data_IF_712168524071
#
_entry.id   IF_712168524071
#
_cell.length_a   1.000
_cell.length_b   1.000
_cell.length_c   1.000
_cell.angle_alpha   90.00
_cell.angle_beta   90.00
_cell.angle_gamma   90.00
#
_symmetry.space_group_name_H-M   'P 1'
#
loop_
_entity.id
_entity.type
_entity.pdbx_description
1 polymer ?
#
# COMPACT_ATOMS: atom_id res chain seq x y z
N UNK A 1 -25.75 -62.08 16.00
CA UNK A 1 -25.38 -60.39 16.32
C UNK A 1 -24.70 -60.18 17.93
N UNK A 2 -23.38 -61.36 17.71
CA UNK A 2 -23.13 -61.08 19.77
C UNK A 2 -22.97 -59.92 20.17
N UNK A 3 -22.88 -59.63 21.05
CA UNK A 3 -22.78 -58.45 22.43
C UNK A 3 -21.47 -57.86 22.36
N UNK A 4 -20.49 -58.43 21.41
CA UNK A 4 -19.42 -58.10 21.35
C UNK A 4 -19.47 -57.44 20.02
N UNK A 5 -19.56 -57.37 18.95
CA UNK A 5 -19.57 -56.83 18.00
C UNK A 5 -20.30 -55.67 17.88
N UNK A 6 -21.57 -55.32 18.61
CA UNK A 6 -22.45 -54.00 19.03
C UNK A 6 -21.11 -53.14 19.74
N UNK A 7 -20.23 -53.66 20.64
CA UNK A 7 -19.61 -53.17 21.27
C UNK A 7 -18.35 -52.21 20.94
N UNK A 8 -17.94 -52.94 19.99
CA UNK A 8 -17.01 -52.27 18.52
C UNK A 8 -17.22 -51.72 17.37
N UNK A 9 -18.52 -51.74 17.37
CA UNK A 9 -19.32 -50.45 16.44
C UNK A 9 -19.34 -48.73 17.34
N UNK A 10 -19.81 -49.35 18.61
CA UNK A 10 -20.53 -47.88 19.30
C UNK A 10 -18.62 -47.28 20.04
N UNK A 11 -17.65 -47.99 20.05
CA UNK A 11 -16.15 -47.77 20.18
C UNK A 11 -15.64 -46.45 19.57
N UNK A 12 -15.83 -47.18 17.64
CA UNK A 12 -15.61 -46.54 16.77
C UNK A 12 -16.56 -45.34 16.30
N UNK A 13 -17.47 -45.60 16.43
CA UNK A 13 -18.47 -44.12 16.45
C UNK A 13 -18.30 -43.35 17.29
N UNK A 14 -17.83 -43.60 18.67
CA UNK A 14 -18.08 -42.77 19.99
C UNK A 14 -16.60 -41.58 19.30
N UNK A 15 -15.24 -42.20 18.72
CA UNK A 15 -13.79 -41.87 18.79
C UNK A 15 -14.14 -40.84 17.30
N UNK A 16 -15.28 -41.79 16.22
CA UNK A 16 -15.32 -40.34 15.00
C UNK A 16 -15.89 -39.07 15.74
N UNK A 17 -17.00 -39.51 16.77
CA UNK A 17 -17.59 -38.00 17.20
C UNK A 17 -16.33 -37.35 18.09
N UNK A 18 -16.03 -37.74 18.85
CA UNK A 18 -14.66 -37.39 19.56
C UNK A 18 -13.64 -36.10 18.53
N UNK A 19 -13.54 -36.80 17.52
CA UNK A 19 -12.49 -36.15 16.66
C UNK A 19 -13.23 -34.94 15.69
N UNK A 20 -14.20 -35.31 15.39
CA UNK A 20 -15.36 -34.20 14.69
C UNK A 20 -15.23 -33.04 15.77
N UNK A 21 -16.02 -33.41 16.76
CA UNK A 21 -16.09 -32.63 17.66
C UNK A 21 -14.29 -31.40 17.88
N UNK A 22 -13.27 -32.32 18.48
CA UNK A 22 -12.09 -31.74 18.54
C UNK A 22 -11.80 -30.95 17.55
N UNK A 23 -11.77 -31.38 16.11
CA UNK A 23 -12.04 -30.94 15.04
C UNK A 23 -12.60 -29.43 14.95
N UNK A 24 -13.91 -29.35 15.35
CA UNK A 24 -14.48 -28.11 15.18
C UNK A 24 -14.07 -27.33 16.41
N UNK A 25 -13.71 -28.20 17.63
CA UNK A 25 -13.43 -27.18 18.71
C UNK A 25 -12.30 -25.97 18.22
N UNK A 26 -11.46 -27.14 17.38
CA UNK A 26 -10.00 -26.69 17.00
C UNK A 26 -10.40 -25.11 15.82
N UNK A 27 -11.53 -25.61 15.13
CA UNK A 27 -11.41 -24.64 14.43
C UNK A 27 -12.30 -22.88 14.66
N UNK A 28 -12.60 -23.46 15.80
CA UNK A 28 -13.44 -22.40 16.51
C UNK A 28 -12.66 -21.21 17.29
N UNK A 29 -11.21 -22.37 18.10
CA UNK A 29 -10.12 -21.61 18.46
C UNK A 29 -9.33 -21.01 17.83
N UNK A 30 -9.10 -21.16 16.28
CA UNK A 30 -8.81 -21.04 15.34
C UNK A 30 -9.26 -19.35 14.56
N UNK A 31 -10.67 -19.51 14.36
CA UNK A 31 -11.29 -18.81 14.19
C UNK A 31 -11.70 -17.11 14.66
N UNK A 32 -12.08 -17.31 16.13
CA UNK A 32 -12.24 -16.44 17.09
C UNK A 32 -10.98 -15.02 16.94
N UNK A 33 -9.97 -15.56 17.14
CA UNK A 33 -9.07 -14.17 17.29
C UNK A 33 -8.71 -13.68 15.69
N UNK A 34 -9.19 -14.28 14.90
CA UNK A 34 -9.44 -13.49 13.25
C UNK A 34 -10.51 -12.91 12.67
N UNK A 35 -11.48 -13.32 13.48
CA UNK A 35 -13.16 -12.93 13.41
C UNK A 35 -12.58 -11.02 14.12
N UNK A 36 -12.50 -11.25 15.81
CA UNK A 36 -12.04 -10.32 16.55
C UNK A 36 -11.38 -9.29 15.83
N UNK A 37 -10.07 -9.91 15.13
CA UNK A 37 -8.99 -9.12 14.81
C UNK A 37 -9.39 -7.95 13.95
N UNK A 38 -10.41 -8.74 12.32
CA UNK A 38 -11.01 -8.13 11.41
C UNK A 38 -11.83 -7.36 11.43
N UNK A 39 -12.69 -7.95 12.33
CA UNK A 39 -14.40 -7.05 13.16
C UNK A 39 -14.06 -5.60 13.74
N UNK A 40 -12.47 -5.74 14.34
CA UNK A 40 -11.77 -4.49 15.23
C UNK A 40 -10.82 -3.77 13.68
N UNK A 41 -10.80 -3.94 12.69
CA UNK A 41 -10.03 -2.80 11.69
C UNK A 41 -10.96 -2.61 10.98
N UNK A 42 -12.80 -3.04 10.91
CA UNK A 42 -13.53 -2.54 9.98
C UNK A 42 -13.55 -1.01 10.25
N UNK A 43 -13.72 -0.33 10.59
CA UNK A 43 -13.72 0.77 11.17
C UNK A 43 -12.80 1.73 10.09
N UNK A 44 -11.75 1.32 10.19
CA UNK A 44 -10.30 1.88 9.34
C UNK A 44 -10.72 1.71 7.63
N UNK A 45 -11.25 0.61 7.28
CA UNK A 45 -11.46 0.18 5.69
C UNK A 45 -12.23 1.53 5.28
N UNK A 46 -12.76 2.29 5.68
CA UNK A 46 -13.54 3.40 5.43
C UNK A 46 -12.43 4.75 5.21
N UNK A 47 -11.90 4.36 6.15
CA UNK A 47 -10.77 5.63 5.96
C UNK A 47 -9.76 5.26 4.92
N UNK A 48 -9.19 4.32 5.08
CA UNK A 48 -8.62 3.95 3.47
C UNK A 48 -9.24 4.31 2.28
N UNK A 49 -10.44 4.05 1.97
CA UNK A 49 -11.17 4.26 1.28
C UNK A 49 -11.39 5.91 0.64
N UNK A 50 -11.65 6.66 2.22
CA UNK A 50 -11.60 7.91 1.62
C UNK A 50 -9.92 8.15 1.26
N UNK A 51 -9.09 8.05 1.53
CA UNK A 51 -7.41 8.29 1.42
C UNK A 51 -7.34 7.50 0.02
N UNK A 52 -7.53 6.73 -0.52
CA UNK A 52 -7.67 6.47 -1.73
C UNK A 52 -8.02 6.72 -2.90
N UNK A 53 -9.44 7.98 -2.22
CA UNK A 53 -9.77 8.91 -3.34
C UNK A 53 -9.37 10.41 -3.01
N UNK A 54 -8.24 10.38 -2.25
CA UNK A 54 -7.87 11.74 -2.34
C UNK A 54 -8.50 12.89 -1.47
N UNK A 55 -9.74 11.94 -0.65
CA UNK A 55 -10.02 12.69 0.51
C UNK A 55 -9.43 13.53 1.68
N UNK A 56 -9.54 14.48 2.06
CA UNK A 56 -9.23 14.83 3.70
C UNK A 56 -10.04 13.90 4.81
N UNK A 57 -8.74 13.33 5.33
CA UNK A 57 -9.45 12.96 6.63
C UNK A 57 -8.62 13.42 7.84
N UNK A 58 -10.01 13.86 8.76
CA UNK A 58 -9.68 14.34 9.64
C UNK A 58 -8.45 13.94 11.02
N UNK A 59 -7.90 14.39 11.28
CA UNK A 59 -6.98 13.54 12.58
C UNK A 59 -7.34 12.84 13.84
N UNK A 60 -8.65 13.12 14.30
CA UNK A 60 -9.58 12.55 15.22
C UNK A 60 -9.81 10.66 14.25
N UNK A 61 -10.59 10.77 13.43
CA UNK A 61 -10.65 9.53 12.59
C UNK A 61 -9.15 8.98 12.53
N UNK A 62 -8.20 9.47 11.98
CA UNK A 62 -7.01 8.60 11.71
C UNK A 62 -6.19 7.85 13.24
N UNK A 63 -6.68 8.99 13.90
CA UNK A 63 -5.81 8.27 15.70
C UNK A 63 -6.83 7.33 15.91
N UNK A 64 -8.08 7.25 16.34
CA UNK A 64 -9.58 6.35 16.07
C UNK A 64 -8.78 5.09 15.75
N UNK A 65 -8.64 5.02 13.56
CA UNK A 65 -7.99 4.04 12.82
C UNK A 65 -7.21 3.44 13.77
N UNK A 66 -6.20 3.94 13.89
CA UNK A 66 -4.60 3.41 14.28
C UNK A 66 -4.74 2.53 15.55
N UNK A 67 -5.70 2.78 16.73
CA UNK A 67 -6.31 2.47 18.20
C UNK A 67 -6.53 1.38 17.84
N UNK A 68 -7.76 0.99 17.02
CA UNK A 68 -8.82 0.06 16.49
C UNK A 68 -7.36 -1.32 16.07
N UNK A 69 -6.75 -0.84 14.96
CA UNK A 69 -5.94 -1.41 14.64
C UNK A 69 -4.72 -2.10 15.48
N UNK A 70 -4.41 -1.22 16.85
CA UNK A 70 -3.47 -2.03 17.79
C UNK A 70 -4.23 -2.85 18.29
N UNK A 71 -5.18 -2.79 18.32
CA UNK A 71 -6.34 -3.66 18.99
C UNK A 71 -6.60 -4.73 18.44
N UNK A 72 -6.83 -5.01 17.26
CA UNK A 72 -6.32 -6.11 16.57
C UNK A 72 -5.46 -6.33 16.32
N UNK A 73 -4.40 -5.99 16.11
CA UNK A 73 -2.71 -6.54 16.19
C UNK A 73 -2.85 -7.32 17.68
N UNK A 74 -3.69 -6.98 18.77
CA UNK A 74 -3.58 -7.83 20.25
C UNK A 74 -4.26 -9.08 20.25
N UNK A 75 -4.96 -9.20 19.16
CA UNK A 75 -5.99 -10.65 18.90
C UNK A 75 -4.52 -11.29 18.26
N UNK A 76 -4.22 -10.78 16.91
CA UNK A 76 -3.47 -11.53 15.52
C UNK A 76 -2.70 -10.53 15.27
N UNK A 77 -1.63 -10.65 14.97
CA UNK A 77 -0.52 -10.60 14.38
C UNK A 77 -0.94 -10.71 12.88
N UNK A 78 -0.99 -9.32 12.58
CA UNK A 78 -0.97 -9.62 10.98
C UNK A 78 -0.69 -8.33 9.86
N UNK A 79 0.12 -8.49 8.86
CA UNK A 79 0.51 -7.73 7.81
C UNK A 79 -0.22 -6.49 7.66
N UNK A 80 -1.34 -6.80 7.28
CA UNK A 80 -2.84 -5.44 6.95
C UNK A 80 -2.80 -4.92 8.37
N UNK A 81 -2.78 -4.88 10.03
CA UNK A 81 -3.08 -4.18 10.72
C UNK A 81 -1.74 -3.48 10.59
N UNK A 82 -0.35 -3.70 10.33
CA UNK A 82 0.42 -2.86 10.31
C UNK A 82 1.01 -2.10 9.29
N UNK A 83 0.52 -2.55 8.35
CA UNK A 83 1.14 -1.58 6.91
C UNK A 83 -0.66 -0.48 7.15
N UNK A 84 -1.99 -0.69 7.79
CA UNK A 84 -3.22 0.46 7.63
C UNK A 84 -2.56 1.30 8.70
N UNK A 85 -2.07 0.93 9.90
CA UNK A 85 -1.02 1.96 10.51
C UNK A 85 -0.34 3.05 10.11
N UNK A 86 0.77 2.16 9.50
CA UNK A 86 2.11 2.91 8.74
C UNK A 86 1.01 3.77 7.88
N UNK A 87 -0.11 3.81 7.05
CA UNK A 87 -0.46 4.26 6.36
C UNK A 87 -1.42 5.21 6.24
N UNK A 88 -1.94 5.11 7.74
CA UNK A 88 -2.75 6.25 8.66
C UNK A 88 -2.20 7.17 8.90
N UNK A 89 -0.69 6.33 9.82
CA UNK A 89 0.41 7.55 9.92
C UNK A 89 1.42 8.88 9.08
N UNK A 90 1.12 7.78 8.21
CA UNK A 90 1.89 9.07 6.22
C UNK A 90 0.89 9.90 6.07
N UNK A 91 -1.01 9.58 6.11
CA UNK A 91 -1.29 10.51 6.16
C UNK A 91 -1.13 11.85 7.05
N UNK A 92 -1.62 11.56 8.44
CA UNK A 92 -1.26 12.35 9.56
C UNK A 92 -0.11 13.27 9.39
N UNK A 93 1.45 12.79 8.97
CA UNK A 93 2.64 13.96 8.57
C UNK A 93 2.33 14.43 7.67
N UNK A 94 1.22 14.45 6.55
CA UNK A 94 1.18 15.18 5.30
C UNK A 94 0.02 16.56 5.77
N UNK A 95 -0.05 16.21 6.81
CA UNK A 95 -0.92 17.77 7.43
C UNK A 95 0.26 18.80 7.50
N UNK A 96 -0.90 19.74 7.42
CA UNK A 96 0.43 21.40 6.88
C UNK A 96 0.34 21.98 8.75
N UNK A 97 -0.50 21.50 9.12
CA UNK A 97 -0.11 22.17 11.18
C UNK A 97 0.27 21.47 11.60
N UNK A 98 1.24 20.74 11.16
CA UNK A 98 2.38 19.73 12.04
C UNK A 98 3.99 20.31 11.91
N UNK A 99 4.26 20.68 13.49
CA UNK A 99 6.26 21.17 13.39
C UNK A 99 6.55 20.09 12.03
N UNK A 100 8.06 20.36 11.97
CA UNK A 100 8.78 19.46 11.16
C UNK A 100 9.17 18.01 12.30
N UNK A 101 9.34 18.13 13.48
CA UNK A 101 9.63 17.61 14.30
C UNK A 101 8.22 16.23 14.50
N UNK A 102 7.19 16.68 14.93
CA UNK A 102 6.49 15.89 14.93
C UNK A 102 5.88 15.18 13.29
N UNK A 103 6.65 15.62 12.06
CA UNK A 103 5.83 15.50 10.77
C UNK A 103 7.30 13.80 10.76
N UNK A 104 8.18 14.63 11.00
CA UNK A 104 9.36 13.07 11.06
C UNK A 104 8.91 12.34 12.37
N UNK A 105 8.60 12.19 13.29
CA UNK A 105 8.04 11.23 14.02
C UNK A 105 7.16 10.10 13.32
N UNK A 106 5.87 10.95 12.81
CA UNK A 106 5.00 10.24 12.63
C UNK A 106 5.72 9.56 10.86
N UNK A 107 6.47 9.68 10.22
CA UNK A 107 7.15 9.31 9.11
C UNK A 107 7.84 7.96 9.80
N UNK A 108 8.66 8.32 10.67
CA UNK A 108 9.53 7.27 11.09
C UNK A 108 8.59 5.99 11.99
N UNK A 109 7.44 6.44 12.72
CA UNK A 109 6.77 6.08 12.59
C UNK A 109 6.25 4.77 11.38
N UNK A 110 5.36 5.38 10.68
CA UNK A 110 4.85 4.68 9.44
C UNK A 110 5.84 4.17 9.05
N UNK A 111 7.14 4.18 9.01
CA UNK A 111 8.44 3.40 8.01
C UNK A 111 8.48 1.88 8.66
N UNK A 112 8.62 2.09 10.17
CA UNK A 112 8.60 1.21 11.49
C UNK A 112 7.26 -0.11 11.06
N UNK A 113 5.98 0.61 10.91
CA UNK A 113 4.43 -0.16 10.84
C UNK A 113 4.63 -0.94 9.43
N UNK A 114 4.93 0.00 8.47
CA UNK A 114 4.66 -0.89 6.93
C UNK A 114 5.86 -1.41 7.20
N UNK A 115 6.97 -1.50 7.36
CA UNK A 115 8.25 -2.36 6.82
C UNK A 115 8.11 -3.93 8.32
N UNK A 116 7.15 -3.82 9.55
CA UNK A 116 7.03 -4.90 9.99
C UNK A 116 5.99 -5.64 9.55
N UNK A 117 4.60 -4.97 8.39
CA UNK A 117 3.69 -5.49 7.82
C UNK A 117 5.00 -6.26 6.50
N UNK A 118 5.29 -5.47 6.30
CA UNK A 118 6.01 -6.04 4.80
C UNK A 118 6.73 -7.44 5.24
N UNK A 119 7.67 -7.36 6.61
CA UNK A 119 7.92 -8.31 7.00
C UNK A 119 7.30 -10.18 7.27
N UNK A 120 5.69 -9.36 7.27
CA UNK A 120 4.74 -10.59 7.34
C UNK A 120 3.96 -11.21 6.37
N UNK A 121 4.28 -10.11 5.45
CA UNK A 121 3.48 -10.62 3.60
C UNK A 121 4.25 -9.62 3.07
N UNK A 122 5.29 -9.59 2.24
CA UNK A 122 6.40 -9.19 1.38
C UNK A 122 5.25 -9.04 -0.07
N UNK A 123 4.49 -9.58 -0.61
CA UNK A 123 3.99 -9.17 -1.90
C UNK A 123 2.72 -8.62 -1.69
N UNK A 124 2.55 -6.96 -1.71
CA UNK A 124 2.29 -6.03 -1.08
C UNK A 124 2.53 -4.59 -2.03
N UNK A 125 2.23 -4.81 -3.26
CA UNK A 125 3.13 -3.31 -4.03
C UNK A 125 2.45 -2.08 -3.09
N UNK A 126 1.77 -2.12 -3.61
CA UNK A 126 0.99 -0.42 -2.94
C UNK A 126 1.56 -0.29 -1.03
N UNK A 127 1.84 -1.29 -0.55
CA UNK A 127 3.14 -1.35 0.69
C UNK A 127 4.11 -0.37 0.34
N UNK A 128 5.04 -1.56 -0.40
CA UNK A 128 6.42 -0.93 -1.02
C UNK A 128 6.14 0.67 -2.03
N UNK A 129 4.85 0.97 -2.28
CA UNK A 129 4.83 2.46 -2.94
C UNK A 129 5.11 3.24 -1.20
N UNK A 130 4.01 2.92 -0.54
CA UNK A 130 3.65 3.66 1.01
C UNK A 130 4.97 3.71 1.42
N UNK A 131 6.33 2.95 1.47
CA UNK A 131 7.22 2.58 2.38
C UNK A 131 8.20 3.82 1.49
N UNK A 132 8.63 3.67 -0.10
CA UNK A 132 9.37 4.57 -0.63
C UNK A 132 8.65 5.71 -0.55
N UNK A 133 7.29 6.13 -0.46
CA UNK A 133 7.23 7.54 0.03
C UNK A 133 7.66 8.01 1.11
N UNK A 134 7.50 6.97 2.23
CA UNK A 134 8.08 7.87 3.22
C UNK A 134 9.42 7.86 3.34
N UNK A 135 9.68 6.93 2.93
CA UNK A 135 11.65 7.65 2.59
C UNK A 135 11.82 9.05 1.86
N UNK A 136 11.03 9.47 0.76
CA UNK A 136 11.33 10.59 0.03
C UNK A 136 10.99 11.25 0.87
N UNK A 137 9.66 11.35 1.63
CA UNK A 137 9.30 12.32 2.69
C UNK A 137 10.82 13.03 3.89
N UNK A 138 10.85 11.86 4.44
CA UNK A 138 12.11 12.17 5.48
C UNK A 138 13.23 12.60 4.19
N UNK A 139 13.87 11.72 3.73
CA UNK A 139 14.39 12.29 2.68
C UNK A 139 14.63 11.84 1.20
N UNK A 140 14.43 12.65 0.34
CA UNK A 140 14.33 12.29 -0.98
C UNK A 140 15.80 11.91 -1.43
N UNK A 141 16.74 12.10 -1.45
CA UNK A 141 18.02 11.67 -1.76
C UNK A 141 18.37 10.29 -1.06
N UNK A 142 17.18 10.09 -0.44
CA UNK A 142 17.90 8.39 0.48
C UNK A 142 17.51 7.26 -0.70
N UNK A 143 18.98 6.82 -0.65
CA UNK A 143 19.53 5.26 -1.42
C UNK A 143 18.09 4.29 -1.25
N UNK A 144 17.57 4.02 0.06
CA UNK A 144 16.62 3.40 -0.09
C UNK A 144 15.53 3.65 -0.86
N UNK A 145 15.08 4.29 -1.27
CA UNK A 145 14.20 4.60 -2.24
C UNK A 145 13.84 3.84 -3.97
N UNK A 146 15.00 3.34 -4.34
CA UNK A 146 15.52 2.49 -5.61
C UNK A 146 14.88 1.24 -5.07
N UNK A 147 15.25 0.23 -4.40
CA UNK A 147 15.05 -1.31 -4.32
C UNK A 147 13.56 -1.21 -3.69
N UNK A 148 13.29 -0.03 -2.84
CA UNK A 148 11.15 0.02 -2.31
C UNK A 148 10.56 0.21 -3.92
N UNK A 149 10.84 1.04 -4.53
CA UNK A 149 10.46 1.33 -5.80
C UNK A 149 10.46 -0.22 -6.75
N UNK A 150 11.48 -0.78 -7.01
CA UNK A 150 11.78 -1.88 -7.73
C UNK A 150 10.76 -3.21 -7.00
N UNK A 151 10.97 -3.10 -5.65
CA UNK A 151 9.42 -4.40 -5.37
C UNK A 151 8.30 -3.94 -5.72
N UNK A 152 7.79 -2.58 -5.32
CA UNK A 152 6.54 -2.16 -5.88
C UNK A 152 6.42 -2.74 -7.69
N UNK A 153 6.66 -2.43 -8.27
CA UNK A 153 7.38 -2.44 -9.95
C UNK A 153 7.07 -4.10 -9.96
N UNK A 154 8.37 -4.56 -9.56
CA UNK A 154 8.43 -6.29 -9.60
C UNK A 154 6.96 -6.80 -9.29
N UNK A 155 6.43 -6.44 -8.07
CA UNK A 155 4.92 -7.40 -7.35
C UNK A 155 3.76 -6.90 -8.22
N UNK A 156 3.48 -5.70 -8.70
CA UNK A 156 2.35 -4.87 -9.22
C UNK A 156 2.86 -4.32 -10.19
N UNK A 157 3.38 -4.70 -10.95
CA UNK A 157 4.24 -4.17 -13.32
C UNK A 157 3.13 -3.38 -13.51
N UNK A 158 1.75 -3.77 -13.94
CA UNK A 158 0.65 -3.56 -14.31
C UNK A 158 -0.38 -2.84 -13.48
N UNK A 159 -0.17 -2.37 -11.93
CA UNK A 159 -1.07 -2.05 -10.91
C UNK A 159 -1.77 -0.30 -11.31
N UNK A 160 -2.93 -0.13 -12.08
CA UNK A 160 -2.83 1.29 -12.51
C UNK A 160 -3.02 2.33 -11.62
N UNK A 161 -3.25 1.65 -10.21
CA UNK A 161 -3.79 2.53 -8.93
C UNK A 161 -2.42 3.20 -8.56
N UNK A 162 -1.37 2.50 -9.08
CA UNK A 162 -0.22 2.80 -8.24
C UNK A 162 0.95 3.40 -9.52
N UNK A 163 0.41 3.52 -10.52
CA UNK A 163 1.35 4.19 -11.70
C UNK A 163 1.52 5.86 -11.25
N UNK A 164 0.57 6.78 -10.99
CA UNK A 164 0.52 7.84 -10.63
C UNK A 164 2.07 8.56 -9.67
N UNK A 165 1.46 7.54 -8.23
CA UNK A 165 2.53 7.44 -7.16
C UNK A 165 3.76 6.93 -7.43
N UNK A 166 4.21 6.23 -8.15
CA UNK A 166 4.95 5.85 -8.75
C UNK A 166 6.07 6.87 -9.31
N UNK A 167 5.50 7.58 -10.33
CA UNK A 167 5.71 8.04 -11.04
C UNK A 167 6.24 9.45 -10.27
N UNK A 168 5.40 10.12 -9.04
CA UNK A 168 5.71 11.36 -8.36
C UNK A 168 7.01 10.67 -7.37
N UNK A 169 6.97 10.10 -7.26
CA UNK A 169 7.92 9.41 -6.02
C UNK A 169 9.50 9.43 -6.79
N UNK A 170 9.46 8.34 -7.63
CA UNK A 170 10.52 8.52 -8.80
C UNK A 170 10.83 9.94 -8.83
N UNK A 171 10.14 10.92 -9.60
CA UNK A 171 10.86 12.15 -10.16
C UNK A 171 11.43 13.20 -9.36
N UNK A 172 10.89 12.81 -8.32
CA UNK A 172 11.25 13.50 -7.02
C UNK A 172 12.62 13.02 -6.42
N UNK A 173 12.41 11.53 -6.45
CA UNK A 173 13.89 10.71 -6.06
C UNK A 173 14.51 10.56 -7.41
N UNK A 174 14.36 11.24 -8.34
CA UNK A 174 15.45 10.86 -9.46
C UNK A 174 16.94 10.59 -9.54
N UNK A 175 17.65 11.73 -8.58
CA UNK A 175 19.08 11.51 -8.78
C UNK A 175 19.72 10.23 -7.67
N UNK A 176 18.58 9.65 -7.18
CA UNK A 176 19.26 8.28 -6.18
C UNK A 176 18.49 7.24 -7.04
N UNK A 177 18.08 7.31 -8.02
CA UNK A 177 17.06 5.90 -8.65
C UNK A 177 18.47 5.46 -9.22
N UNK A 178 18.45 4.01 -9.68
CA UNK A 178 19.24 3.36 -10.63
C UNK A 178 18.61 3.70 -12.41
N UNK A 179 19.34 3.16 -12.99
CA UNK A 179 18.86 3.41 -14.45
C UNK A 179 18.21 2.38 -14.17
N UNK A 180 18.07 1.08 -13.90
CA UNK A 180 17.27 0.08 -14.60
C UNK A 180 15.53 0.18 -14.09
N UNK A 181 15.58 1.14 -12.54
CA UNK A 181 14.31 1.66 -12.09
C UNK A 181 13.48 2.64 -13.08
N UNK A 182 14.96 3.63 -13.37
CA UNK A 182 14.40 4.90 -14.20
C UNK A 182 13.74 4.62 -15.65
N UNK A 183 13.99 3.43 -16.06
CA UNK A 183 13.91 2.45 -17.31
C UNK A 183 12.13 1.84 -17.09
N UNK A 184 12.20 1.57 -16.16
CA UNK A 184 10.44 0.75 -15.41
C UNK A 184 9.80 2.06 -15.60
N UNK A 185 10.56 3.50 -14.15
CA UNK A 185 9.18 4.31 -14.59
C UNK A 185 9.11 5.25 -15.79
N UNK A 186 9.59 5.18 -16.27
CA UNK A 186 9.29 5.60 -18.24
C UNK A 186 8.47 4.60 -18.54
N UNK A 187 8.36 3.34 -18.57
CA UNK A 187 6.98 2.79 -19.11
C UNK A 187 5.71 3.10 -18.24
N UNK A 188 5.59 3.58 -16.75
CA UNK A 188 4.53 4.04 -16.01
C UNK A 188 4.27 5.55 -16.30
N UNK A 189 5.31 6.40 -16.91
CA UNK A 189 4.94 7.74 -17.14
C UNK A 189 3.67 7.49 -19.28
N UNK A 190 4.70 6.41 -19.93
CA UNK A 190 3.97 6.35 -20.73
C UNK A 190 2.82 5.89 -20.40
N UNK A 191 2.53 4.85 -19.32
CA UNK A 191 1.17 4.42 -19.13
C UNK A 191 0.27 5.50 -18.14
N UNK A 192 0.54 6.16 -18.14
CA UNK A 192 0.04 7.53 -17.59
C UNK A 192 -0.66 8.26 -18.48
N UNK A 193 0.79 8.50 -19.25
CA UNK A 193 0.12 9.39 -20.61
C UNK A 193 -0.86 8.77 -21.63
N UNK A 194 -1.20 7.58 -21.29
CA UNK A 194 -1.74 6.89 -22.48
C UNK A 194 -3.23 7.12 -21.65
N UNK A 195 -3.51 7.22 -20.51
CA UNK A 195 -4.62 6.64 -19.57
C UNK A 195 -4.90 8.53 -19.57
N UNK A 196 -3.97 9.11 -19.44
CA UNK A 196 -4.15 10.99 -18.82
C UNK A 196 -3.39 11.60 -18.91
N UNK A 197 -3.31 11.83 -20.52
CA UNK A 197 -2.29 13.28 -21.27
C UNK A 197 -2.51 14.26 -20.13
N UNK A 198 -3.27 14.56 -20.02
CA UNK A 198 -4.14 16.14 -19.73
C UNK A 198 -3.34 16.00 -17.85
N UNK A 199 -4.06 15.54 -17.25
CA UNK A 199 -3.33 15.12 -15.61
C UNK A 199 -2.35 15.11 -15.76
N UNK A 200 -1.02 14.08 -16.77
CA UNK A 200 0.19 14.35 -16.67
C UNK A 200 1.03 15.61 -17.01
N UNK A 201 -0.20 16.53 -17.97
CA UNK A 201 0.99 17.45 -18.80
C UNK A 201 0.34 18.61 -17.59
N UNK A 202 -0.46 18.56 -16.67
CA UNK A 202 -0.91 19.60 -15.40
C UNK A 202 0.38 19.28 -14.46
N UNK A 203 0.59 17.96 -14.34
CA UNK A 203 1.41 17.77 -13.31
C UNK A 203 2.81 17.80 -13.63
N UNK A 204 3.46 17.55 -14.41
CA UNK A 204 4.68 17.99 -15.59
C UNK A 204 5.09 19.25 -15.20
N UNK A 205 4.04 20.39 -15.58
CA UNK A 205 3.98 22.05 -15.56
C UNK A 205 4.33 21.81 -14.22
N UNK A 206 3.47 21.56 -13.72
CA UNK A 206 3.38 22.34 -11.72
C UNK A 206 4.94 21.58 -11.05
N UNK A 207 5.51 20.52 -11.65
CA UNK A 207 6.41 20.14 -10.96
C UNK A 207 7.77 20.38 -12.09
N UNK A 208 7.80 21.21 -12.97
CA UNK A 208 8.48 21.20 -13.78
C UNK A 208 9.41 20.34 -15.11
N UNK A 209 8.64 18.82 -14.45
CA UNK A 209 9.13 17.91 -14.96
C UNK A 209 8.94 17.60 -16.74
N UNK A 210 8.61 18.70 -17.35
CA UNK A 210 8.55 18.31 -18.95
C UNK A 210 9.95 17.62 -19.43
N UNK A 211 11.01 18.10 -19.34
CA UNK A 211 12.18 17.76 -19.63
C UNK A 211 12.69 15.63 -19.16
N UNK A 212 11.69 15.78 -18.23
CA UNK A 212 12.13 13.96 -17.78
C UNK A 212 11.06 13.45 -18.35
N UNK A 213 9.29 13.97 -18.58
CA UNK A 213 8.40 13.24 -19.59
C UNK A 213 8.67 13.31 -20.65
N UNK A 214 9.25 13.85 -21.55
CA UNK A 214 9.68 14.01 -23.03
C UNK A 214 10.50 12.77 -23.25
N UNK A 215 11.86 12.69 -22.37
CA UNK A 215 12.66 11.47 -22.64
C UNK A 215 11.85 10.47 -22.75
N UNK A 216 10.94 10.42 -21.55
CA UNK A 216 9.96 9.01 -21.53
C UNK A 216 9.04 8.78 -22.40
N UNK A 217 8.87 9.62 -23.76
CA UNK A 217 8.10 9.50 -24.09
C UNK A 217 8.56 9.36 -26.10
N UNK A 218 10.11 9.50 -25.57
CA UNK A 218 10.82 9.46 -26.67
C UNK A 218 10.35 9.08 -27.95
N UNK A 219 10.20 7.34 -27.68
CA UNK A 219 10.25 6.33 -28.42
C UNK A 219 8.64 6.27 -29.19
N UNK A 220 7.98 7.02 -28.20
CA UNK A 220 6.63 7.05 -29.03
C UNK A 220 6.27 8.40 -29.53
N UNK A 221 6.46 8.26 -30.91
CA UNK A 221 5.98 9.70 -31.07
C UNK A 221 4.33 10.19 -31.34
N UNK A 222 3.09 8.95 -30.85
CA UNK A 222 2.04 9.49 -30.68
C UNK A 222 1.85 9.65 -29.83
N UNK A 223 2.61 9.33 -28.27
CA UNK A 223 2.13 9.79 -27.24
C UNK A 223 2.47 10.98 -27.12
N UNK A 224 3.72 11.19 -27.51
CA UNK A 224 4.53 12.56 -27.26
C UNK A 224 3.54 13.23 -28.02
N UNK A 225 3.19 13.27 -29.11
CA UNK A 225 2.23 14.39 -30.10
C UNK A 225 1.00 14.54 -29.12
N UNK A 226 0.15 13.79 -28.31
CA UNK A 226 -1.36 13.47 -27.71
C UNK A 226 -0.49 14.51 -26.42
N UNK A 227 0.50 14.26 -25.39
CA UNK A 227 0.83 14.72 -24.22
C UNK A 227 1.55 16.20 -24.35
N UNK A 228 1.94 16.17 -25.50
CA UNK A 228 2.69 18.17 -26.04
C UNK A 228 1.43 19.11 -26.55
N UNK A 229 0.26 18.28 -26.81
CA UNK A 229 -0.83 18.94 -27.52
C UNK A 229 -1.95 19.09 -26.06
N UNK A 230 -1.63 18.46 -25.06
CA UNK A 230 -2.41 18.61 -23.90
C UNK A 230 -1.49 19.59 -23.54
N UNK A 231 -0.69 19.39 -23.12
CA UNK A 231 0.36 20.61 -22.51
C UNK A 231 0.43 22.11 -22.82
N UNK A 232 0.28 22.66 -24.52
CA UNK A 232 0.28 23.47 -24.93
C UNK A 232 -1.10 24.28 -24.78
N UNK A 233 -2.28 23.02 -24.53
CA UNK A 233 -3.39 23.62 -23.95
C UNK A 233 -3.96 23.99 -23.04
N UNK A 234 -2.78 23.96 -22.15
CA UNK A 234 -3.17 24.07 -20.71
C UNK A 234 -3.54 26.04 -20.47
N UNK A 235 -3.83 26.31 -19.86
CA UNK A 235 -4.40 28.12 -19.41
C UNK A 235 -2.69 28.71 -19.30
N UNK A 236 -2.33 29.95 -19.92
CA UNK A 236 -1.29 30.61 -19.40
C UNK A 236 -1.54 31.13 -17.88
N UNK A 237 -0.43 30.45 -16.91
CA UNK A 237 -0.44 31.09 -15.24
C UNK A 237 0.16 32.57 -15.01
#
# INVERSE_FOLDING_TARGET
>A
MTKRQKTALIGGDLLVILAILGLGFALLVLAVPRTVAHSKMAPGKAVLSDLSRGKTVGPERLHRSIASHKEALSWLDMADGWIDIGTFRLALARRPDLTEAARRALLQQSKSAISAGLSLSPARPFAWTRLAQTHQMLDSGAPAIDPLLRMSMTLGAREPDLLTQRVRIGYAARAALSEATRNRLAADVRLWALHDSAGLAEWGRRNFALPWIRRALEDDASLHGRFLSSYLRLPAR
#
